data_IF_046946766753
#
_entry.id   IF_046946766753
#
_cell.length_a   1.000
_cell.length_b   1.000
_cell.length_c   1.000
_cell.angle_alpha   90.00
_cell.angle_beta   90.00
_cell.angle_gamma   90.00
#
_symmetry.space_group_name_H-M   'P 1'
#
loop_
_entity.id
_entity.type
_entity.pdbx_description
1 polymer ?
#
# COMPACT_ATOMS: atom_id res chain seq x y z
N UNK A 1 -15.03 4.71 7.68
CA UNK A 1 -13.78 4.04 7.24
C UNK A 1 -12.61 4.22 7.96
N UNK A 2 -12.51 5.77 8.92
CA UNK A 2 -11.33 6.08 9.73
C UNK A 2 -11.09 4.95 10.86
N UNK A 3 -12.17 5.17 11.42
CA UNK A 3 -12.92 4.00 13.21
C UNK A 3 -12.41 2.30 12.42
N UNK A 4 -13.04 2.16 11.83
CA UNK A 4 -12.84 0.57 10.68
C UNK A 4 -11.63 0.52 10.72
N UNK A 5 -10.55 1.27 10.05
CA UNK A 5 -8.90 1.54 9.87
C UNK A 5 -8.33 1.29 10.66
N UNK A 6 -8.59 1.97 12.25
CA UNK A 6 -8.07 2.35 13.50
C UNK A 6 -8.02 1.06 14.15
N UNK A 7 -9.61 0.07 13.82
CA UNK A 7 -9.65 -0.91 14.69
C UNK A 7 -9.06 -2.02 14.39
N UNK A 8 -9.23 -2.03 12.81
CA UNK A 8 -8.05 -3.80 12.53
C UNK A 8 -6.70 -3.17 12.40
N UNK A 9 -5.87 -2.05 12.20
CA UNK A 9 -4.91 -1.81 12.86
C UNK A 9 -4.61 -2.40 13.76
N UNK A 10 -4.93 -1.65 15.19
CA UNK A 10 -4.99 -1.97 16.38
C UNK A 10 -5.32 -3.44 16.78
N UNK A 11 -5.85 -4.11 16.09
CA UNK A 11 -5.73 -6.01 16.62
C UNK A 11 -4.55 -6.11 15.68
N UNK A 12 -4.35 -6.33 14.17
CA UNK A 12 -3.06 -6.53 13.36
C UNK A 12 -2.00 -6.30 14.26
N UNK A 13 -1.51 -4.99 15.25
CA UNK A 13 -0.63 -4.36 15.74
C UNK A 13 -0.51 -5.58 17.23
N UNK A 14 -1.47 -5.72 17.81
CA UNK A 14 -1.68 -6.17 18.94
C UNK A 14 -1.55 -7.81 19.05
N UNK A 15 -1.88 -8.39 17.92
CA UNK A 15 -1.27 -9.69 17.77
C UNK A 15 -0.16 -9.65 17.35
N UNK A 16 0.71 -8.81 16.98
CA UNK A 16 2.29 -8.88 16.52
C UNK A 16 2.51 -8.82 14.81
N UNK A 17 1.27 -7.95 14.16
CA UNK A 17 1.20 -7.92 13.27
C UNK A 17 2.13 -6.36 12.91
N UNK A 18 1.84 -6.11 11.45
CA UNK A 18 2.60 -4.61 11.30
C UNK A 18 1.84 -4.63 9.73
N UNK A 19 2.10 -4.05 9.72
CA UNK A 19 0.58 -2.91 8.87
C UNK A 19 1.50 -2.22 7.03
N UNK A 20 0.72 -2.94 6.31
CA UNK A 20 1.64 -2.72 4.77
C UNK A 20 2.27 -0.87 4.45
N UNK A 21 3.23 -0.41 4.60
CA UNK A 21 3.92 0.67 4.34
C UNK A 21 4.55 1.56 3.40
N UNK A 22 3.94 1.62 2.39
CA UNK A 22 4.75 2.23 1.10
C UNK A 22 4.61 3.51 0.71
N UNK A 23 4.42 4.65 1.73
CA UNK A 23 3.67 5.34 2.25
C UNK A 23 5.35 6.34 2.61
N UNK A 24 5.63 7.25 0.98
CA UNK A 24 7.34 8.02 1.53
C UNK A 24 7.67 8.61 2.53
N UNK A 25 6.71 8.88 3.69
CA UNK A 25 7.24 9.60 5.49
C UNK A 25 7.21 8.74 6.36
N UNK A 26 7.59 8.50 7.25
CA UNK A 26 7.65 7.88 8.12
C UNK A 26 7.61 8.77 9.33
N UNK A 27 6.96 7.86 10.84
CA UNK A 27 7.19 8.68 11.85
C UNK A 27 8.28 8.04 12.47
N UNK A 28 9.17 9.02 13.03
CA UNK A 28 10.63 8.61 13.96
C UNK A 28 9.89 8.38 15.46
N UNK A 29 11.24 7.39 15.97
CA UNK A 29 10.72 7.27 17.43
C UNK A 29 10.69 8.21 18.02
N UNK A 30 10.84 9.01 17.86
CA UNK A 30 11.03 11.37 18.61
C UNK A 30 9.52 11.99 18.35
N UNK A 31 8.70 11.10 17.83
CA UNK A 31 7.51 11.95 17.43
C UNK A 31 7.93 12.35 16.19
N UNK A 32 9.07 13.19 15.51
CA UNK A 32 9.05 13.39 14.19
C UNK A 32 8.42 12.95 12.95
N UNK A 33 8.28 13.51 11.64
CA UNK A 33 8.35 12.87 10.60
C UNK A 33 9.53 13.04 9.46
N UNK A 34 9.81 12.10 8.33
CA UNK A 34 10.71 12.27 7.83
C UNK A 34 10.62 11.56 6.44
N UNK A 35 11.15 12.08 5.49
CA UNK A 35 10.73 12.03 3.92
C UNK A 35 11.57 10.55 4.07
N UNK A 36 11.42 9.80 2.80
CA UNK A 36 12.43 8.08 2.63
C UNK A 36 12.64 8.37 1.45
N UNK A 37 12.60 9.55 0.52
CA UNK A 37 12.64 9.77 -0.98
C UNK A 37 14.50 10.16 -0.89
N UNK A 38 15.22 9.29 -1.64
CA UNK A 38 16.61 9.21 -2.63
C UNK A 38 16.65 9.97 -3.65
N UNK A 39 15.89 10.86 -3.98
CA UNK A 39 15.70 12.05 -5.20
C UNK A 39 14.30 12.79 -5.04
N UNK A 40 15.38 14.19 -5.19
CA UNK A 40 13.84 15.49 -5.78
C UNK A 40 12.96 15.52 -6.51
N UNK A 41 13.37 14.44 -7.76
CA UNK A 41 12.46 13.42 -8.80
C UNK A 41 11.47 13.35 -7.97
N UNK A 42 11.65 12.24 -7.08
CA UNK A 42 10.47 11.57 -6.76
C UNK A 42 9.87 12.02 -5.60
N UNK A 43 10.52 12.79 -4.63
CA UNK A 43 9.74 14.01 -3.93
C UNK A 43 8.49 14.58 -4.53
N UNK A 44 9.26 15.55 -5.71
CA UNK A 44 8.24 16.73 -6.76
C UNK A 44 7.13 15.52 -6.87
N UNK A 45 7.14 14.94 -7.59
CA UNK A 45 6.10 13.86 -8.15
C UNK A 45 5.09 13.30 -6.67
N UNK A 46 5.52 12.77 -5.57
CA UNK A 46 4.80 12.70 -4.27
C UNK A 46 3.69 13.99 -4.30
N UNK A 47 5.04 15.33 -3.97
CA UNK A 47 3.66 16.33 -3.84
C UNK A 47 2.97 16.88 -4.54
N UNK A 48 2.89 16.47 -5.69
CA UNK A 48 1.73 16.71 -6.88
C UNK A 48 0.98 15.63 -6.43
N UNK A 49 0.93 14.04 -6.42
CA UNK A 49 0.36 13.22 -6.01
C UNK A 49 -0.54 13.97 -4.67
N UNK A 50 0.36 14.48 -3.65
CA UNK A 50 -0.69 14.52 -2.59
C UNK A 50 -1.82 15.86 -2.72
N UNK A 51 -0.90 16.96 -3.16
CA UNK A 51 -1.80 17.74 -3.76
C UNK A 51 -3.16 17.76 -4.80
N UNK A 52 -2.75 16.60 -5.32
CA UNK A 52 -3.59 16.66 -6.72
C UNK A 52 -3.06 17.71 -8.22
N UNK A 53 -2.41 18.09 -7.88
CA UNK A 53 -2.17 19.13 -9.03
C UNK A 53 -1.01 18.99 -9.22
N UNK A 54 -0.27 18.89 -10.51
CA UNK A 54 1.01 19.30 -11.23
C UNK A 54 2.07 20.09 -10.29
N UNK A 55 3.22 20.13 -10.21
CA UNK A 55 4.40 20.35 -9.39
C UNK A 55 4.60 22.17 -9.57
N UNK A 56 4.83 22.41 -10.84
CA UNK A 56 4.79 23.97 -11.16
C UNK A 56 3.61 25.07 -10.80
N UNK A 57 2.33 24.19 -10.30
CA UNK A 57 0.91 24.56 -10.12
C UNK A 57 0.95 24.54 -8.71
N UNK A 58 1.84 23.76 -7.78
CA UNK A 58 1.84 23.71 -6.44
C UNK A 58 1.52 25.57 -5.62
N UNK A 59 1.06 25.69 -4.70
CA UNK A 59 0.53 27.05 -4.59
C UNK A 59 0.83 27.68 -2.63
N UNK A 60 0.92 28.37 -2.71
CA UNK A 60 0.71 28.60 -0.67
C UNK A 60 -0.49 28.10 -0.26
N UNK A 61 -0.56 27.29 0.60
CA UNK A 61 -1.74 26.70 1.56
C UNK A 61 -2.19 27.82 2.56
N UNK A 62 -3.30 28.36 2.44
CA UNK A 62 -3.78 29.87 3.35
C UNK A 62 -4.03 28.90 4.62
N UNK A 63 -5.05 27.66 4.37
CA UNK A 63 -5.31 26.78 5.48
C UNK A 63 -4.94 26.62 6.58
N UNK A 64 -3.81 25.93 6.40
CA UNK A 64 -2.55 24.90 7.18
C UNK A 64 -1.33 26.03 6.88
N UNK A 65 -1.19 26.82 6.76
CA UNK A 65 0.04 27.92 6.44
C UNK A 65 1.48 27.79 5.97
N UNK A 66 1.42 26.94 4.98
CA UNK A 66 2.64 26.57 4.21
C UNK A 66 2.80 26.57 2.67
N UNK A 67 4.05 26.33 2.49
CA UNK A 67 4.08 26.27 0.79
C UNK A 67 3.97 25.03 0.25
N UNK A 68 3.23 24.53 -0.57
CA UNK A 68 3.12 23.54 -0.58
C UNK A 68 4.03 22.39 -1.85
N UNK A 69 4.92 23.09 -2.68
CA UNK A 69 6.24 22.64 -3.01
C UNK A 69 7.14 22.68 -2.21
N UNK A 70 7.49 23.31 -1.11
CA UNK A 70 8.42 22.99 0.07
C UNK A 70 8.07 22.57 1.61
N UNK A 71 7.15 21.86 1.31
CA UNK A 71 6.07 21.13 2.39
C UNK A 71 7.29 20.26 2.89
N UNK A 72 7.30 19.82 4.57
CA UNK A 72 8.06 19.35 5.50
C UNK A 72 6.80 18.05 5.59
N UNK A 73 7.79 16.68 5.93
CA UNK A 73 7.10 16.01 5.90
C UNK A 73 5.90 15.75 6.88
N UNK A 74 5.71 16.90 7.95
CA UNK A 74 4.69 17.20 9.29
C UNK A 74 3.43 18.01 8.38
N UNK A 75 3.87 18.72 7.14
CA UNK A 75 2.99 19.60 6.70
C UNK A 75 2.01 18.84 6.10
N UNK A 76 2.51 17.21 5.34
CA UNK A 76 1.80 16.40 4.78
C UNK A 76 1.05 15.48 5.77
N UNK A 77 1.48 15.31 6.44
CA UNK A 77 0.63 14.86 7.95
C UNK A 77 -0.40 15.54 8.07
N UNK A 78 -0.07 16.63 8.27
CA UNK A 78 -1.39 17.93 8.91
C UNK A 78 -2.65 18.08 7.53
N UNK A 79 -1.76 17.80 6.39
CA UNK A 79 -2.56 18.24 5.55
C UNK A 79 -3.60 16.96 5.00
N UNK A 80 -3.26 15.87 4.80
CA UNK A 80 -3.72 14.55 4.94
C UNK A 80 -4.43 14.28 5.90
N UNK A 81 -4.05 14.72 6.92
CA UNK A 81 -5.10 14.89 8.00
C UNK A 81 -6.64 15.59 8.44
N UNK A 82 -6.14 16.62 7.42
CA UNK A 82 -7.47 17.39 7.51
C UNK A 82 -8.77 17.19 7.14
N UNK A 83 -9.13 18.51 6.99
CA UNK A 83 -11.14 17.87 6.84
C UNK A 83 -10.72 19.09 5.03
N UNK A 84 -10.21 19.42 4.71
CA UNK A 84 -9.70 20.00 3.16
C UNK A 84 -10.52 18.61 2.20
N UNK A 85 -10.55 19.28 1.33
CA UNK A 85 -11.16 18.48 0.17
C UNK A 85 -10.20 17.34 -0.61
N UNK A 86 -10.92 16.05 -0.90
CA UNK A 86 -9.86 14.88 -0.50
C UNK A 86 -8.87 14.74 0.06
N UNK A 87 -9.01 15.49 1.17
CA UNK A 87 -7.78 14.86 2.74
C UNK A 87 -8.72 13.81 3.25
N UNK A 88 -8.50 13.22 4.59
CA UNK A 88 -9.00 12.19 5.44
C UNK A 88 -9.89 12.56 6.75
N UNK A 89 -9.88 13.38 6.80
CA UNK A 89 -10.75 14.15 7.79
C UNK A 89 -10.72 13.21 9.49
N UNK A 90 -9.46 13.15 10.06
CA UNK A 90 -8.77 11.95 10.59
C UNK A 90 -9.00 12.86 12.24
N UNK A 91 -9.83 12.61 13.08
CA UNK A 91 -10.47 13.16 14.19
C UNK A 91 -9.23 13.59 14.93
N UNK A 92 -8.97 14.53 15.44
CA UNK A 92 -7.56 14.88 16.92
C UNK A 92 -8.00 13.88 18.01
N UNK A 93 -8.52 12.63 18.27
CA UNK A 93 -8.93 11.66 19.51
C UNK A 93 -7.54 11.18 19.09
N UNK A 94 -7.27 11.00 17.91
CA UNK A 94 -6.13 9.77 17.55
C UNK A 94 -5.33 9.93 18.30
N UNK A 95 -4.17 9.38 18.64
CA UNK A 95 -3.10 9.69 19.03
C UNK A 95 -1.88 9.76 17.69
N UNK A 96 -0.67 10.52 17.72
CA UNK A 96 0.18 10.84 16.64
C UNK A 96 0.73 9.11 16.15
N UNK A 97 0.65 8.32 16.45
CA UNK A 97 0.73 6.91 15.92
C UNK A 97 -0.41 6.15 15.10
N UNK A 98 -1.24 6.55 15.40
CA UNK A 98 -2.70 5.70 15.35
C UNK A 98 -3.57 7.21 14.31
N UNK A 99 -2.57 8.26 13.89
CA UNK A 99 -3.08 9.11 13.31
C UNK A 99 -2.17 8.91 11.83
N UNK A 100 -0.61 8.44 12.04
CA UNK A 100 -0.23 8.00 10.78
C UNK A 100 -0.24 6.95 10.44
N UNK A 101 -0.97 5.34 11.22
CA UNK A 101 -1.43 4.59 10.65
C UNK A 101 -2.91 4.64 9.34
N UNK A 102 -3.40 5.82 9.83
CA UNK A 102 -4.67 5.95 9.49
C UNK A 102 -4.47 6.91 8.28
N UNK A 103 -3.64 7.24 8.47
CA UNK A 103 -3.07 8.42 7.20
C UNK A 103 -2.17 7.18 6.20
N UNK A 104 -1.51 6.50 6.40
CA UNK A 104 -0.57 5.63 5.64
C UNK A 104 -1.72 4.60 4.72
N UNK A 105 -2.66 3.78 5.42
CA UNK A 105 -3.73 3.44 4.93
C UNK A 105 -4.88 3.77 3.75
N UNK A 106 -5.07 5.21 4.19
CA UNK A 106 -5.78 6.19 3.52
C UNK A 106 -5.44 6.62 2.23
N UNK A 107 -3.87 6.94 2.25
CA UNK A 107 -3.48 7.17 1.27
C UNK A 107 -2.75 5.97 0.18
N UNK A 108 -2.81 5.03 0.21
CA UNK A 108 -3.07 3.64 -0.24
C UNK A 108 -3.71 3.01 -0.89
N UNK A 109 -5.08 3.54 -0.45
CA UNK A 109 -6.82 3.60 -0.56
C UNK A 109 -6.71 4.50 -2.17
N UNK A 110 -6.18 5.83 -1.68
CA UNK A 110 -6.33 6.62 -2.26
C UNK A 110 -5.47 6.94 -3.84
N UNK A 111 -4.63 5.88 -3.66
CA UNK A 111 -3.69 5.67 -4.96
C UNK A 111 -4.02 4.67 -5.61
N UNK A 112 -4.73 3.77 -5.19
CA UNK A 112 -5.98 2.98 -5.66
C UNK A 112 -7.35 3.09 -6.51
N UNK A 113 -7.79 4.57 -6.06
CA UNK A 113 -8.99 4.82 -6.67
C UNK A 113 -9.60 4.40 -8.33
N UNK A 114 -8.57 5.14 -8.51
CA UNK A 114 -8.81 5.07 -10.25
C UNK A 114 -9.01 3.42 -10.70
N UNK A 115 -8.71 2.78 -10.18
CA UNK A 115 -8.71 1.08 -10.15
C UNK A 115 -9.65 0.15 -9.54
N UNK A 116 -11.16 0.42 -10.07
CA UNK A 116 -12.26 -0.18 -9.75
C UNK A 116 -12.53 -1.18 -8.67
N UNK A 117 -11.04 -2.15 -9.02
CA UNK A 117 -11.89 -3.71 -8.55
C UNK A 117 -10.06 -4.44 -7.98
N UNK A 118 -9.49 -2.80 -7.53
CA UNK A 118 -7.87 -3.02 -7.07
C UNK A 118 -7.91 -3.46 -5.60
N UNK A 119 -7.96 -4.56 -4.84
CA UNK A 119 -7.95 -4.57 -3.23
C UNK A 119 -6.77 -3.77 -2.93
N UNK A 120 -6.55 -3.49 -1.82
CA UNK A 120 -5.72 -2.31 -0.83
C UNK A 120 -4.85 -3.24 0.30
N UNK A 121 -3.88 -3.51 -0.09
CA UNK A 121 -3.39 -4.57 1.29
C UNK A 121 -3.34 -4.26 2.36
N UNK A 122 -3.78 -4.48 3.51
CA UNK A 122 -3.13 -3.44 4.93
C UNK A 122 -2.55 -4.13 5.70
N UNK A 123 -2.29 -5.74 5.32
CA UNK A 123 -1.13 -6.33 6.20
C UNK A 123 -0.82 -7.79 5.04
N UNK A 124 0.37 -8.07 5.73
CA UNK A 124 0.60 -9.56 5.08
C UNK A 124 1.51 -10.81 6.09
N UNK A 125 1.09 -11.84 6.08
CA UNK A 125 1.61 -12.68 6.52
C UNK A 125 1.04 -12.62 8.19
N UNK A 126 -0.19 -12.64 8.43
CA UNK A 126 -1.46 -12.17 9.15
C UNK A 126 -1.32 -13.52 9.93
N UNK A 127 -1.67 -13.76 11.51
CA UNK A 127 -1.51 -14.79 12.08
C UNK A 127 -3.27 -15.42 12.44
N UNK A 128 -3.41 -16.41 12.55
CA UNK A 128 -4.57 -16.93 12.67
C UNK A 128 -5.70 -16.30 13.25
N UNK A 129 -5.28 -15.57 14.23
CA UNK A 129 -5.65 -14.63 15.37
C UNK A 129 -6.50 -13.80 14.67
N UNK A 130 -5.73 -13.26 13.95
CA UNK A 130 -6.34 -11.65 12.92
C UNK A 130 -7.35 -12.26 12.43
N UNK A 131 -6.87 -13.58 11.30
CA UNK A 131 -7.86 -14.06 10.11
C UNK A 131 -9.26 -14.35 11.21
N UNK A 132 -9.01 -14.97 12.11
CA UNK A 132 -10.41 -15.31 12.40
C UNK A 132 -10.97 -13.89 13.55
N UNK A 133 -10.64 -12.68 13.55
CA UNK A 133 -10.95 -11.38 14.40
C UNK A 133 -12.32 -11.10 12.92
N UNK A 134 -11.54 -10.73 11.92
CA UNK A 134 -12.10 -10.52 10.14
C UNK A 134 -12.88 -11.04 10.19
N UNK A 135 -12.78 -12.31 10.15
CA UNK A 135 -14.38 -12.97 9.65
C UNK A 135 -15.65 -13.04 10.55
N UNK A 136 -14.87 -13.34 11.84
CA UNK A 136 -16.01 -12.99 12.98
C UNK A 136 -16.62 -11.58 13.14
N UNK A 137 -15.87 -10.48 12.55
CA UNK A 137 -16.38 -9.27 12.50
C UNK A 137 -16.54 -8.74 11.06
N UNK A 138 -16.93 -9.38 10.04
CA UNK A 138 -17.18 -9.10 8.61
C UNK A 138 -18.28 -7.94 8.53
N UNK A 139 -19.14 -8.02 9.43
CA UNK A 139 -20.86 -7.53 9.48
C UNK A 139 -19.99 -6.39 9.88
N UNK A 140 -19.14 -5.87 10.51
CA UNK A 140 -18.60 -4.68 11.32
C UNK A 140 -17.30 -3.65 10.08
N UNK A 141 -16.45 -4.68 9.42
CA UNK A 141 -15.22 -4.14 9.00
C UNK A 141 -15.83 -4.74 7.72
N UNK A 142 -16.55 -3.86 7.00
CA UNK A 142 -17.57 -3.84 5.53
C UNK A 142 -16.22 -3.67 4.66
N UNK A 143 -16.05 -4.23 3.60
CA UNK A 143 -15.01 -3.94 2.83
C UNK A 143 -13.69 -4.54 2.98
N UNK A 144 -13.51 -5.40 4.29
CA UNK A 144 -12.35 -5.68 4.72
C UNK A 144 -12.25 -7.36 4.36
N UNK A 145 -11.39 -8.35 3.89
CA UNK A 145 -11.37 -8.93 3.77
C UNK A 145 -10.07 -9.81 4.09
N UNK A 146 -9.98 -11.68 4.10
CA UNK A 146 -8.44 -11.98 4.36
C UNK A 146 -8.93 -12.95 2.88
N UNK A 147 -7.33 -12.79 2.15
CA UNK A 147 -7.51 -13.82 0.74
C UNK A 147 -6.17 -14.59 1.34
N UNK A 148 -6.03 -15.63 0.73
CA UNK A 148 -5.16 -16.41 0.87
C UNK A 148 -4.26 -16.21 -0.56
N UNK A 149 -2.93 -16.14 -0.29
CA UNK A 149 -1.73 -15.71 -0.73
C UNK A 149 -0.73 -16.59 -1.22
N UNK A 150 -0.06 -17.60 -2.16
CA UNK A 150 0.97 -18.18 -2.15
C UNK A 150 2.11 -17.49 -2.42
N UNK A 151 3.52 -17.86 -1.53
CA UNK A 151 4.88 -16.92 -1.83
C UNK A 151 5.63 -18.03 -2.21
N UNK A 152 6.45 -17.56 -3.23
CA UNK A 152 7.49 -18.16 -3.46
C UNK A 152 8.68 -18.12 -2.56
N UNK A 153 9.40 -19.31 -1.63
CA UNK A 153 10.38 -19.19 -1.01
C UNK A 153 11.69 -20.18 -1.98
N UNK A 154 12.66 -19.19 -2.02
CA UNK A 154 13.66 -19.89 -2.86
C UNK A 154 14.78 -19.85 -1.77
N UNK A 155 15.43 -20.90 -1.81
CA UNK A 155 16.30 -22.07 -1.18
C UNK A 155 17.96 -21.34 -1.81
N UNK A 156 18.15 -20.89 -0.80
CA UNK A 156 19.93 -20.56 -1.52
C UNK A 156 20.11 -19.46 -2.89
N UNK A 157 19.11 -18.22 -2.66
CA UNK A 157 19.07 -17.50 -3.54
C UNK A 157 20.41 -17.18 -3.87
N UNK A 158 21.40 -16.79 -3.52
CA UNK A 158 22.79 -16.75 -3.57
C UNK A 158 23.38 -17.04 -4.65
N UNK A 159 23.04 -18.65 -4.78
CA UNK A 159 23.48 -18.79 -6.02
C UNK A 159 23.00 -19.16 -7.47
N UNK A 160 21.99 -18.82 -7.47
CA UNK A 160 21.10 -19.54 -8.31
C UNK A 160 20.30 -18.22 -9.13
N UNK A 161 20.08 -16.95 -8.09
CA UNK A 161 19.06 -15.61 -8.66
C UNK A 161 18.94 -15.73 -9.95
N UNK A 162 20.27 -15.57 -10.72
CA UNK A 162 20.54 -15.17 -12.10
C UNK A 162 20.08 -16.51 -12.63
N UNK A 163 19.85 -17.63 -12.43
CA UNK A 163 18.94 -18.84 -13.25
C UNK A 163 17.62 -18.71 -13.15
N UNK A 164 16.94 -18.69 -11.36
CA UNK A 164 15.75 -18.55 -11.00
C UNK A 164 15.09 -17.38 -12.15
N UNK A 165 15.71 -16.27 -12.03
CA UNK A 165 14.77 -15.07 -12.87
C UNK A 165 14.27 -14.40 -11.30
N UNK A 166 13.23 -13.70 -11.63
CA UNK A 166 12.30 -13.32 -10.28
C UNK A 166 10.78 -13.19 -10.43
N UNK A 167 9.81 -13.05 -9.93
CA UNK A 167 8.40 -12.83 -10.13
C UNK A 167 7.88 -11.34 -10.11
N UNK A 168 6.80 -10.91 -10.50
CA UNK A 168 6.89 -9.44 -10.68
C UNK A 168 4.74 -9.27 -10.72
N UNK A 169 4.42 -8.61 -10.60
CA UNK A 169 2.76 -8.32 -10.96
C UNK A 169 2.40 -8.19 -12.51
N UNK A 170 1.60 -9.20 -13.04
CA UNK A 170 1.18 -8.96 -14.59
C UNK A 170 1.22 -7.71 -14.76
N UNK A 171 1.84 -7.29 -15.90
CA UNK A 171 1.27 -6.43 -17.16
C UNK A 171 0.21 -6.92 -17.57
N UNK A 172 -0.89 -5.67 -18.64
CA UNK A 172 -1.42 -5.56 -18.96
C UNK A 172 -1.24 -6.67 -20.62
N UNK A 173 -0.11 -6.49 -20.89
CA UNK A 173 0.24 -6.94 -22.31
C UNK A 173 0.42 -8.39 -22.08
N UNK A 174 1.39 -8.79 -20.96
CA UNK A 174 1.16 -10.37 -20.10
C UNK A 174 -0.32 -10.93 -19.77
N UNK A 175 -1.01 -10.19 -19.15
CA UNK A 175 -2.31 -10.47 -19.04
C UNK A 175 -3.26 -11.03 -20.19
N UNK A 176 -3.21 -10.12 -21.34
CA UNK A 176 -3.47 -10.20 -22.92
C UNK A 176 -2.98 -11.76 -23.38
N UNK A 177 -1.94 -11.94 -23.04
CA UNK A 177 -1.15 -12.92 -23.71
C UNK A 177 -1.57 -15.09 -22.94
N UNK A 178 -0.82 -14.34 -21.92
CA UNK A 178 -1.80 -15.68 -20.27
C UNK A 178 -3.14 -15.86 -20.27
N UNK A 179 -3.95 -15.24 -20.30
CA UNK A 179 -5.29 -15.24 -19.94
C UNK A 179 -6.09 -15.79 -21.78
N UNK A 180 -5.30 -15.73 -22.92
CA UNK A 180 -5.73 -16.48 -23.70
C UNK A 180 -5.61 -18.18 -23.94
N UNK A 181 -4.64 -18.59 -22.97
CA UNK A 181 -4.53 -19.87 -22.73
C UNK A 181 -5.01 -20.61 -21.51
N UNK A 182 -5.13 -19.77 -20.34
CA UNK A 182 -5.32 -19.83 -19.32
C UNK A 182 -6.63 -18.71 -18.50
N UNK A 183 -7.97 -18.91 -18.85
CA UNK A 183 -8.64 -17.82 -18.04
C UNK A 183 -8.64 -17.58 -16.66
N UNK A 184 -7.68 -18.20 -15.80
CA UNK A 184 -7.59 -18.05 -14.10
C UNK A 184 -6.60 -17.00 -14.07
N UNK A 185 -6.07 -16.70 -14.65
CA UNK A 185 -5.26 -15.28 -14.99
C UNK A 185 -5.93 -14.09 -14.45
N UNK A 186 -6.07 -13.24 -13.45
CA UNK A 186 -6.02 -11.93 -13.08
C UNK A 186 -5.04 -10.91 -13.44
N UNK A 187 -5.51 -9.49 -13.32
CA UNK A 187 -4.62 -8.23 -13.50
C UNK A 187 -3.96 -7.98 -12.12
N UNK A 188 -4.18 -8.86 -10.77
CA UNK A 188 -3.35 -8.50 -9.70
C UNK A 188 -2.36 -9.81 -9.76
N UNK A 189 -2.26 -11.15 -10.89
CA UNK A 189 -1.54 -12.10 -10.53
C UNK A 189 -0.03 -11.47 -10.33
N UNK A 190 1.00 -12.41 -9.34
CA UNK A 190 2.60 -12.47 -9.86
C UNK A 190 2.91 -13.61 -10.50
N UNK A 191 3.55 -12.86 -11.80
CA UNK A 191 4.29 -13.48 -12.91
C UNK A 191 5.53 -13.58 -12.71
N UNK A 192 6.01 -15.01 -13.68
CA UNK A 192 7.81 -14.92 -13.67
C UNK A 192 8.07 -14.03 -14.93
N UNK A 193 8.95 -12.98 -14.78
CA UNK A 193 9.29 -12.04 -15.29
C UNK A 193 10.81 -12.36 -16.13
N UNK A 194 11.31 -13.15 -15.68
CA UNK A 194 12.64 -14.11 -16.34
C UNK A 194 13.31 -15.66 -15.83
N UNK A 195 14.04 -16.07 -16.57
CA UNK A 195 14.57 -17.43 -16.13
C UNK A 195 13.87 -18.30 -15.99
N UNK A 196 13.71 -19.10 -15.03
CA UNK A 196 12.83 -20.42 -15.24
C UNK A 196 11.58 -19.93 -14.42
N UNK A 197 11.64 -18.90 -13.60
CA UNK A 197 10.38 -18.41 -13.33
C UNK A 197 8.95 -18.13 -14.48
N UNK A 198 9.41 -17.61 -15.45
CA UNK A 198 9.01 -16.96 -16.65
C UNK A 198 8.84 -18.34 -17.45
N UNK A 199 9.95 -19.33 -17.87
CA UNK A 199 9.80 -20.28 -18.25
C UNK A 199 8.62 -21.76 -17.97
N UNK A 200 8.89 -21.75 -16.86
CA UNK A 200 7.74 -22.66 -15.93
C UNK A 200 7.05 -21.85 -15.36
N UNK A 201 6.39 -20.95 -15.72
CA UNK A 201 5.22 -19.92 -15.14
C UNK A 201 4.09 -20.70 -15.22
N UNK A 202 3.31 -21.71 -16.21
CA UNK A 202 2.21 -22.95 -16.45
C UNK A 202 2.54 -23.59 -15.28
N UNK A 203 3.50 -24.04 -14.93
CA UNK A 203 4.01 -25.19 -13.78
C UNK A 203 3.96 -24.69 -12.22
N UNK A 204 4.67 -23.60 -12.15
CA UNK A 204 5.03 -22.96 -10.96
C UNK A 204 3.42 -22.31 -10.34
N UNK A 205 2.62 -21.61 -11.38
CA UNK A 205 1.88 -20.94 -10.70
C UNK A 205 0.69 -21.91 -9.70
N UNK A 206 0.75 -23.07 -9.65
CA UNK A 206 -0.02 -23.61 -8.85
C UNK A 206 -1.42 -23.99 -9.84
N UNK A 207 -2.49 -24.38 -9.27
CA UNK A 207 -4.12 -24.11 -9.48
C UNK A 207 -4.60 -23.92 -8.14
N UNK A 208 -6.05 -23.01 -8.70
CA UNK A 208 -6.76 -22.60 -6.85
C UNK A 208 -7.80 -23.82 -7.63
#
# INVERSE_FOLDING_TARGET
>A
LNKELNEIINVIKNNGGSIYNDFPVVLNDDGTYSFTFTSETSKKRFLSDVFGKKYDKLEYNKALGFDEANASAQNIIDFLSSDQNECFDISSKYDTQATYDIVVMRYAIKQNRFTKYKTTTIAKDVNDSIVAYVNEHSDTLTGISVEEDTIRKYNYPEYISSLIGYTGKISTDEYNELSKDDDSYTQNDMVGKSGLEQYYESYLRGKN
#
